data_IF_906871024153
#
_entry.id   IF_906871024153
#
_cell.length_a   1.000
_cell.length_b   1.000
_cell.length_c   1.000
_cell.angle_alpha   90.00
_cell.angle_beta   90.00
_cell.angle_gamma   90.00
#
_symmetry.space_group_name_H-M   'P 1'
#
loop_
_entity.id
_entity.type
_entity.pdbx_description
1 polymer ?
#
# COMPACT_ATOMS: atom_id res chain seq x y z
N UNK A 1 1.18 -2.13 -31.34
CA UNK A 1 2.64 -2.40 -31.55
C UNK A 1 3.54 -1.81 -30.90
N UNK A 2 4.31 -2.21 -29.96
CA UNK A 2 5.74 -1.84 -29.43
C UNK A 2 6.24 -1.43 -29.79
N UNK A 3 6.41 0.22 -29.80
CA UNK A 3 7.75 0.97 -30.46
C UNK A 3 8.60 0.48 -29.37
N UNK A 4 10.09 0.13 -29.79
CA UNK A 4 11.03 0.72 -28.91
C UNK A 4 11.12 1.99 -28.61
N UNK A 5 11.69 1.97 -26.97
CA UNK A 5 11.86 2.90 -26.43
C UNK A 5 13.38 3.66 -27.07
N UNK A 6 12.64 5.57 -27.44
CA UNK A 6 13.76 6.10 -28.27
C UNK A 6 14.33 7.02 -27.27
N UNK A 7 15.87 7.22 -27.09
CA UNK A 7 15.72 8.23 -26.16
C UNK A 7 15.24 9.69 -26.24
N UNK A 8 14.45 10.56 -25.08
CA UNK A 8 14.22 11.56 -25.26
C UNK A 8 14.76 12.83 -26.39
N UNK A 9 16.24 12.54 -25.72
CA UNK A 9 16.88 13.81 -26.21
C UNK A 9 17.01 13.74 -27.67
N UNK A 10 16.96 12.05 -28.66
CA UNK A 10 16.38 12.14 -30.07
C UNK A 10 14.95 12.71 -30.57
N UNK A 11 14.02 12.42 -29.31
CA UNK A 11 12.63 12.89 -30.02
C UNK A 11 12.45 14.18 -30.07
N UNK A 12 13.33 14.56 -29.24
CA UNK A 12 13.48 16.46 -28.83
C UNK A 12 14.31 17.24 -30.08
N UNK A 13 15.10 15.94 -30.43
CA UNK A 13 16.24 16.74 -31.63
C UNK A 13 16.96 17.42 -30.99
N UNK A 14 17.37 17.02 -29.49
CA UNK A 14 18.71 17.91 -28.67
C UNK A 14 19.80 16.75 -28.59
N UNK A 15 21.16 17.45 -28.19
CA UNK A 15 22.00 16.79 -27.25
C UNK A 15 21.39 16.07 -26.13
N UNK A 16 22.19 14.93 -26.03
CA UNK A 16 21.67 13.98 -24.67
C UNK A 16 22.83 15.64 -23.50
N UNK A 17 23.56 16.00 -23.70
CA UNK A 17 24.24 17.13 -22.73
C UNK A 17 23.41 18.33 -22.92
N UNK A 18 22.14 18.51 -23.62
CA UNK A 18 21.38 19.63 -23.11
C UNK A 18 21.23 20.18 -21.65
N UNK A 19 20.99 21.42 -21.33
CA UNK A 19 20.73 21.84 -19.97
C UNK A 19 19.11 21.10 -19.56
N UNK A 20 17.88 21.21 -20.27
CA UNK A 20 16.93 20.33 -20.20
C UNK A 20 16.94 19.07 -19.82
N UNK A 21 17.97 18.54 -19.94
CA UNK A 21 18.21 16.97 -18.87
C UNK A 21 18.61 17.31 -17.81
N UNK A 22 19.18 18.36 -17.31
CA UNK A 22 19.88 18.45 -16.00
C UNK A 22 18.47 18.93 -15.25
N UNK A 23 17.69 19.85 -15.84
CA UNK A 23 16.62 20.41 -15.42
C UNK A 23 15.54 19.00 -14.64
N UNK A 24 15.30 18.26 -15.99
CA UNK A 24 14.54 17.24 -15.48
C UNK A 24 14.86 16.33 -14.81
N UNK A 25 16.73 16.18 -14.61
CA UNK A 25 16.82 14.97 -13.24
C UNK A 25 16.73 16.04 -11.72
N UNK A 26 16.54 17.42 -11.89
CA UNK A 26 16.62 17.71 -10.58
C UNK A 26 15.37 17.71 -10.43
N UNK A 27 13.75 17.82 -11.36
CA UNK A 27 12.57 17.77 -10.96
C UNK A 27 12.47 16.17 -10.61
N UNK A 28 13.41 15.18 -11.26
CA UNK A 28 12.95 13.82 -10.57
C UNK A 28 13.47 13.79 -8.81
N UNK A 29 14.79 14.23 -8.94
CA UNK A 29 15.16 14.16 -7.82
C UNK A 29 14.68 14.95 -6.24
N UNK A 30 14.22 16.11 -6.96
CA UNK A 30 13.48 17.29 -6.25
C UNK A 30 11.93 16.49 -5.60
N UNK A 31 11.34 15.64 -6.44
CA UNK A 31 10.19 15.21 -6.23
C UNK A 31 9.89 14.01 -5.12
N UNK A 32 8.67 14.29 -5.01
CA UNK A 32 8.56 13.10 -3.18
C UNK A 32 8.55 11.99 -3.84
N UNK A 33 7.92 11.51 -4.71
CA UNK A 33 7.47 10.17 -4.91
C UNK A 33 9.05 9.45 -5.52
N UNK A 34 9.90 10.26 -5.86
CA UNK A 34 11.73 9.39 -6.26
C UNK A 34 12.23 9.12 -5.04
N UNK A 35 12.34 7.92 -4.46
CA UNK A 35 12.41 6.89 -3.64
C UNK A 35 13.63 6.18 -4.49
N UNK A 36 14.50 6.77 -5.66
CA UNK A 36 15.94 6.21 -6.27
C UNK A 36 17.03 7.23 -4.88
N UNK A 37 18.24 6.54 -5.43
CA UNK A 37 19.36 7.70 -5.55
C UNK A 37 19.28 9.29 -6.10
N UNK A 38 19.23 10.26 -5.50
CA UNK A 38 19.31 11.37 -5.97
C UNK A 38 20.50 11.88 -7.07
N UNK A 39 21.54 11.13 -6.62
CA UNK A 39 22.92 11.32 -7.34
C UNK A 39 23.42 10.62 -8.66
N UNK A 40 22.74 9.40 -8.97
CA UNK A 40 22.58 8.38 -9.44
C UNK A 40 21.98 9.18 -11.30
N UNK A 41 23.01 8.73 -11.96
CA UNK A 41 22.37 9.08 -13.71
C UNK A 41 21.52 8.53 -13.88
N UNK A 42 20.63 9.36 -14.42
CA UNK A 42 19.78 9.08 -14.90
C UNK A 42 19.21 9.65 -16.66
N UNK A 43 18.45 8.44 -17.13
CA UNK A 43 18.15 8.27 -18.94
C UNK A 43 16.56 8.35 -19.05
N UNK A 44 16.39 9.47 -20.23
CA UNK A 44 15.23 9.60 -20.23
C UNK A 44 14.55 8.72 -21.39
N UNK A 45 14.08 7.87 -21.45
CA UNK A 45 13.69 7.53 -22.82
C UNK A 45 11.92 7.54 -22.83
N UNK A 46 11.54 7.94 -24.23
CA UNK A 46 10.13 7.98 -24.71
C UNK A 46 9.28 7.10 -25.31
N UNK A 47 8.59 6.49 -24.81
CA UNK A 47 7.52 4.77 -25.25
C UNK A 47 6.64 5.62 -26.34
N UNK A 48 6.20 5.82 -25.85
CA UNK A 48 4.90 6.60 -26.91
C UNK A 48 4.62 7.69 -26.70
N UNK A 49 3.99 8.81 -28.13
CA UNK A 49 3.52 9.78 -27.91
C UNK A 49 2.38 10.03 -28.91
N UNK A 50 1.30 10.93 -27.85
CA UNK A 50 0.05 11.03 -28.82
C UNK A 50 0.03 12.74 -29.04
N UNK A 51 0.00 13.21 -30.44
CA UNK A 51 -0.37 14.61 -30.62
C UNK A 51 -2.22 14.96 -30.02
N UNK A 52 -2.15 16.15 -29.50
CA UNK A 52 -3.35 16.52 -28.74
C UNK A 52 -3.30 17.78 -29.31
N UNK A 53 -2.74 18.16 -30.77
CA UNK A 53 -2.64 19.69 -31.55
C UNK A 53 -1.70 20.21 -32.15
N UNK A 54 -0.92 21.40 -32.76
CA UNK A 54 -0.48 21.32 -33.56
C UNK A 54 0.90 22.19 -32.48
N UNK A 55 0.91 22.18 -31.46
CA UNK A 55 1.71 22.82 -30.09
C UNK A 55 1.46 22.04 -29.20
N UNK A 56 0.99 20.95 -28.89
CA UNK A 56 1.02 20.13 -28.07
C UNK A 56 0.67 18.78 -28.26
N UNK A 57 1.68 18.08 -27.42
CA UNK A 57 1.77 16.93 -27.56
C UNK A 57 1.76 16.05 -26.12
N UNK A 58 1.34 14.63 -25.93
CA UNK A 58 1.73 13.98 -24.65
C UNK A 58 2.68 12.59 -24.96
N UNK A 59 3.68 12.72 -24.13
CA UNK A 59 5.01 11.66 -23.99
C UNK A 59 4.82 10.96 -22.86
N UNK A 60 4.91 9.42 -23.07
CA UNK A 60 5.11 8.26 -22.13
C UNK A 60 6.43 8.49 -21.88
N UNK A 61 6.94 9.21 -21.03
CA UNK A 61 8.41 9.03 -21.02
C UNK A 61 8.93 8.17 -19.49
N UNK A 62 9.37 7.19 -19.58
CA UNK A 62 10.09 6.64 -18.75
C UNK A 62 11.90 7.22 -18.11
N UNK A 63 11.63 7.19 -16.60
CA UNK A 63 13.46 7.38 -16.44
C UNK A 63 13.98 6.25 -15.56
N UNK A 64 15.28 6.16 -16.25
CA UNK A 64 16.02 4.49 -16.06
C UNK A 64 17.35 4.96 -15.28
N UNK A 65 17.23 4.32 -14.43
CA UNK A 65 18.96 4.45 -12.67
C UNK A 65 19.53 3.64 -13.25
N UNK A 66 20.61 3.45 -13.15
CA UNK A 66 21.31 2.50 -13.68
C UNK A 66 21.68 1.78 -12.70
N UNK A 67 20.61 1.90 -11.75
CA UNK A 67 20.42 0.42 -10.83
C UNK A 67 18.99 -0.63 -11.49
N UNK A 68 18.82 0.13 -12.47
CA UNK A 68 17.89 -0.80 -13.46
C UNK A 68 16.13 -0.51 -12.95
N UNK A 69 15.71 0.26 -11.92
CA UNK A 69 14.73 1.12 -11.56
C UNK A 69 14.36 1.94 -12.60
N UNK A 70 12.82 1.55 -12.70
CA UNK A 70 12.35 2.70 -13.82
C UNK A 70 10.78 3.60 -13.41
N UNK A 71 10.78 4.74 -13.38
CA UNK A 71 9.86 5.28 -13.08
C UNK A 71 9.43 6.08 -14.37
N UNK A 72 8.12 6.40 -14.25
CA UNK A 72 7.03 6.76 -15.07
C UNK A 72 7.04 8.52 -14.88
N UNK A 73 7.31 9.25 -16.18
CA UNK A 73 7.05 10.35 -16.18
C UNK A 73 6.30 10.66 -16.76
N UNK A 74 5.22 10.94 -17.04
CA UNK A 74 4.02 11.35 -18.26
C UNK A 74 4.09 12.69 -18.43
N UNK A 75 4.44 13.29 -19.53
CA UNK A 75 4.93 14.43 -19.64
C UNK A 75 4.14 15.04 -20.98
N UNK A 76 3.74 16.29 -20.39
CA UNK A 76 3.13 17.26 -21.90
C UNK A 76 4.47 17.94 -22.34
N UNK A 77 4.63 18.55 -23.43
CA UNK A 77 5.21 19.24 -24.57
C UNK A 77 4.12 19.88 -25.18
N UNK A 78 4.69 21.45 -24.65
CA UNK A 78 4.01 22.21 -25.42
C UNK A 78 4.67 23.57 -26.02
N UNK A 79 4.33 24.66 -26.63
CA UNK A 79 4.96 25.89 -27.05
C UNK A 79 4.10 26.75 -26.77
N UNK A 80 2.70 26.34 -26.24
CA UNK A 80 1.96 27.36 -25.88
C UNK A 80 2.35 27.41 -23.72
N UNK A 81 1.40 28.09 -23.14
CA UNK A 81 1.45 28.23 -21.70
C UNK A 81 0.21 27.69 -21.24
N UNK A 82 0.59 26.49 -20.69
CA UNK A 82 -0.47 25.73 -19.59
C UNK A 82 -0.30 25.97 -18.12
N UNK A 83 -1.55 25.63 -17.85
CA UNK A 83 -1.21 25.28 -16.05
C UNK A 83 -1.11 24.12 -15.57
N UNK A 84 0.09 23.85 -14.42
CA UNK A 84 0.28 22.96 -14.01
C UNK A 84 2.15 23.19 -13.85
N UNK A 85 2.78 22.21 -13.29
CA UNK A 85 3.83 22.44 -12.63
C UNK A 85 4.76 21.84 -14.41
N UNK A 86 5.63 22.72 -14.92
CA UNK A 86 6.94 22.54 -15.82
C UNK A 86 8.19 21.78 -15.17
N UNK A 87 8.37 21.11 -15.92
CA UNK A 87 9.69 20.65 -15.64
C UNK A 87 10.91 21.11 -15.83
N UNK A 88 11.20 21.36 -17.22
CA UNK A 88 12.09 22.11 -17.97
C UNK A 88 11.46 22.98 -19.19
N UNK A 89 12.50 23.98 -19.46
CA UNK A 89 11.89 24.77 -20.90
C UNK A 89 13.34 24.49 -21.53
N UNK A 90 13.53 24.68 -23.06
CA UNK A 90 14.02 24.62 -24.04
C UNK A 90 13.52 25.40 -25.05
N UNK A 91 14.55 26.04 -26.46
CA UNK A 91 14.00 26.28 -28.02
C UNK A 91 14.25 25.04 -28.42
N UNK A 92 13.36 24.54 -29.05
CA UNK A 92 13.22 23.86 -30.06
C UNK A 92 14.22 24.26 -31.72
N UNK A 93 14.13 23.36 -32.53
CA UNK A 93 15.21 23.67 -33.75
C UNK A 93 14.51 24.36 -34.84
N UNK A 94 13.04 24.84 -34.53
CA UNK A 94 12.32 25.88 -35.24
C UNK A 94 12.22 27.19 -34.56
N UNK A 95 13.44 27.16 -33.10
CA UNK A 95 13.63 28.53 -32.85
C UNK A 95 12.07 28.82 -31.42
N UNK A 96 11.20 27.92 -31.21
CA UNK A 96 9.94 28.02 -30.73
C UNK A 96 10.32 27.71 -29.29
N UNK A 97 10.30 28.58 -28.16
CA UNK A 97 10.05 28.02 -26.81
C UNK A 97 9.44 26.93 -26.23
N UNK A 98 9.62 25.97 -25.69
CA UNK A 98 8.80 24.62 -25.55
C UNK A 98 9.19 24.33 -23.97
N UNK A 99 7.85 24.01 -23.73
CA UNK A 99 8.14 23.77 -22.27
C UNK A 99 7.40 22.06 -21.81
N UNK A 100 7.90 21.37 -20.60
CA UNK A 100 7.49 20.38 -20.69
C UNK A 100 7.05 19.91 -19.24
N UNK A 101 5.72 20.10 -19.29
CA UNK A 101 4.82 19.53 -17.98
C UNK A 101 4.85 18.36 -17.28
N UNK A 102 4.40 18.20 -15.90
CA UNK A 102 3.91 17.10 -15.83
C UNK A 102 2.89 16.56 -15.86
N UNK A 103 2.22 16.08 -16.63
CA UNK A 103 0.80 15.91 -16.96
C UNK A 103 -0.06 15.36 -15.60
N UNK A 104 0.50 15.00 -14.92
CA UNK A 104 -0.22 14.46 -13.43
C UNK A 104 -0.73 16.07 -12.78
N UNK A 105 -0.32 17.00 -13.54
CA UNK A 105 -0.20 18.49 -12.09
C UNK A 105 -1.30 19.58 -12.82
N UNK A 106 -2.00 18.97 -13.96
CA UNK A 106 -2.71 19.77 -14.10
C UNK A 106 -4.24 18.67 -15.06
N UNK A 107 -5.41 19.60 -15.09
CA UNK A 107 -6.78 18.72 -15.73
C UNK A 107 -6.18 18.17 -17.19
N UNK A 108 -5.80 18.95 -17.56
CA UNK A 108 -5.36 18.80 -19.83
C UNK A 108 -4.85 17.41 -19.61
N UNK A 109 -3.73 17.27 -18.80
CA UNK A 109 -2.72 15.96 -18.80
C UNK A 109 -3.22 14.96 -18.35
N UNK A 110 -4.19 14.70 -17.06
CA UNK A 110 -4.82 13.87 -16.46
C UNK A 110 -5.86 13.09 -17.28
N UNK A 111 -6.92 14.44 -18.24
CA UNK A 111 -7.59 14.07 -19.41
C UNK A 111 -7.30 13.07 -20.21
N UNK A 112 -5.77 13.24 -20.74
CA UNK A 112 -5.00 12.90 -21.73
C UNK A 112 -4.35 11.25 -21.29
N UNK A 113 -3.96 11.06 -20.10
CA UNK A 113 -3.58 10.16 -19.28
C UNK A 113 -4.92 8.98 -19.41
N UNK A 114 -6.17 9.94 -19.10
CA UNK A 114 -7.37 8.73 -19.25
C UNK A 114 -7.87 8.53 -20.39
N UNK A 115 -7.71 9.55 -21.34
CA UNK A 115 -7.99 8.99 -22.79
C UNK A 115 -8.13 7.91 -23.69
N UNK A 116 -7.14 7.19 -23.21
CA UNK A 116 -7.00 6.00 -23.96
C UNK A 116 -8.44 4.84 -23.58
N UNK A 117 -9.28 4.80 -22.10
CA UNK A 117 -10.08 4.18 -21.60
C UNK A 117 -11.07 4.95 -21.48
N UNK A 118 -11.54 6.01 -22.73
CA UNK A 118 -12.66 6.54 -23.21
C UNK A 118 -13.00 7.41 -22.50
N UNK A 119 -12.58 8.00 -21.16
CA UNK A 119 -12.71 9.27 -20.64
C UNK A 119 -12.71 10.46 -21.13
N UNK A 120 -13.96 11.63 -21.23
CA UNK A 120 -13.77 12.53 -22.20
C UNK A 120 -13.51 13.53 -21.00
N UNK A 121 -13.45 14.62 -21.88
CA UNK A 121 -13.41 16.22 -21.05
C UNK A 121 -14.45 16.58 -20.07
N UNK A 122 -15.76 16.33 -20.79
CA UNK A 122 -17.26 16.98 -20.11
C UNK A 122 -17.29 15.70 -18.87
N UNK A 123 -16.88 14.78 -18.37
CA UNK A 123 -17.01 14.23 -17.33
C UNK A 123 -16.64 14.37 -16.07
N UNK A 124 -16.08 15.17 -15.33
CA UNK A 124 -15.58 15.47 -14.23
C UNK A 124 -15.47 16.88 -13.63
N UNK A 125 -15.87 16.97 -12.58
CA UNK A 125 -15.40 18.43 -11.80
C UNK A 125 -13.80 17.88 -11.53
N UNK A 126 -12.90 18.11 -11.42
CA UNK A 126 -11.31 18.02 -10.82
C UNK A 126 -11.38 18.37 -9.87
N UNK A 127 -11.28 17.54 -8.48
CA UNK A 127 -11.02 18.33 -7.60
C UNK A 127 -9.65 17.99 -7.77
N UNK A 128 -9.07 19.73 -6.61
CA UNK A 128 -7.46 19.85 -7.08
C UNK A 128 -6.89 18.92 -5.75
N UNK A 129 -7.56 18.20 -5.37
CA UNK A 129 -6.39 17.15 -4.31
C UNK A 129 -5.86 15.87 -5.11
N UNK A 130 -4.26 16.36 -5.33
CA UNK A 130 -3.48 15.17 -5.61
C UNK A 130 -2.68 14.88 -4.27
N UNK A 131 -2.92 13.84 -4.25
CA UNK A 131 -1.87 13.36 -3.31
C UNK A 131 -0.29 12.87 -3.78
N UNK A 132 0.48 13.27 -3.56
CA UNK A 132 1.58 12.95 -4.03
C UNK A 132 2.59 12.06 -2.72
N UNK A 133 2.68 10.70 -2.93
CA UNK A 133 3.83 10.12 -1.79
C UNK A 133 4.72 9.09 -2.71
N UNK A 134 4.45 8.26 -2.68
CA UNK A 134 4.92 7.09 -3.52
C UNK A 134 4.62 6.94 -4.96
N UNK A 135 3.21 7.00 -5.09
CA UNK A 135 3.00 7.15 -6.28
C UNK A 135 2.14 8.62 -6.19
N UNK A 136 1.43 8.88 -7.43
CA UNK A 136 0.47 9.93 -7.51
C UNK A 136 -0.86 9.55 -7.62
N UNK A 137 -1.71 10.18 -6.83
CA UNK A 137 -2.96 9.85 -6.79
C UNK A 137 -4.33 10.75 -7.10
N UNK A 138 -5.57 11.05 -7.63
CA UNK A 138 -5.94 12.13 -8.19
C UNK A 138 -7.67 11.33 -8.10
N UNK A 139 -8.26 12.54 -8.30
CA UNK A 139 -9.81 11.88 -8.61
C UNK A 139 -10.15 13.14 -10.13
N UNK A 140 -10.99 11.85 -10.82
CA UNK A 140 -11.54 12.67 -11.73
C UNK A 140 -12.88 12.00 -12.11
N UNK A 141 -13.70 12.85 -11.65
CA UNK A 141 -15.58 13.06 -11.49
C UNK A 141 -15.01 11.93 -10.72
N UNK A 142 -15.93 10.98 -10.69
CA UNK A 142 -16.46 9.91 -10.13
C UNK A 142 -15.04 8.59 -9.77
N UNK A 143 -14.26 8.66 -10.56
CA UNK A 143 -12.87 7.94 -10.49
C UNK A 143 -12.06 8.36 -9.53
N UNK A 144 -11.14 7.10 -9.04
CA UNK A 144 -9.91 7.72 -8.05
C UNK A 144 -9.08 6.59 -9.16
N UNK A 145 -7.84 7.74 -9.53
CA UNK A 145 -7.14 7.54 -10.54
C UNK A 145 -5.71 7.31 -9.26
N UNK A 146 -4.98 5.86 -9.29
CA UNK A 146 -3.88 6.08 -8.83
C UNK A 146 -2.40 5.69 -9.57
N UNK A 147 -1.43 6.47 -9.86
CA UNK A 147 -0.52 6.43 -10.75
C UNK A 147 0.72 6.13 -10.25
N UNK A 148 1.02 4.68 -10.99
CA UNK A 148 2.37 4.35 -10.31
C UNK A 148 3.14 4.65 -10.82
N UNK A 149 4.10 5.53 -9.81
CA UNK A 149 5.76 6.12 -9.92
C UNK A 149 6.74 5.30 -9.91
N UNK A 150 7.01 4.05 -9.66
CA UNK A 150 7.94 3.02 -10.00
C UNK A 150 7.24 1.96 -10.80
N UNK A 151 7.92 1.89 -12.09
CA UNK A 151 7.04 0.96 -12.70
C UNK A 151 7.94 -0.30 -12.36
N UNK A 152 6.93 -1.32 -12.45
CA UNK A 152 7.85 -2.99 -12.79
C UNK A 152 8.07 -3.75 -13.69
N UNK A 153 8.24 -4.80 -13.93
CA UNK A 153 8.65 -5.51 -15.13
C UNK A 153 7.56 -6.60 -15.53
N UNK A 154 6.63 -6.25 -13.81
CA UNK A 154 5.76 -7.48 -13.95
C UNK A 154 4.50 -7.10 -14.30
N UNK A 155 3.16 -7.38 -13.80
CA UNK A 155 1.74 -6.37 -13.65
C UNK A 155 1.86 -6.34 -11.91
N UNK A 156 0.88 -5.02 -11.74
CA UNK A 156 1.43 -4.81 -10.79
C UNK A 156 0.96 -5.59 -9.85
N UNK A 157 0.77 -5.94 -8.63
CA UNK A 157 0.02 -6.69 -7.87
C UNK A 157 -1.55 -6.04 -7.39
N UNK A 158 -1.55 -5.01 -6.88
CA UNK A 158 -2.67 -4.56 -6.44
C UNK A 158 -3.82 -4.38 -7.80
N UNK A 159 -3.13 -4.28 -9.21
CA UNK A 159 -4.09 -4.43 -10.43
C UNK A 159 -4.63 -5.62 -10.09
N UNK A 160 -3.80 -6.96 -10.03
CA UNK A 160 -4.16 -8.15 -10.50
C UNK A 160 -4.89 -8.68 -9.61
N UNK A 161 -4.81 -8.11 -7.93
CA UNK A 161 -5.64 -8.59 -6.70
C UNK A 161 -7.22 -7.93 -7.32
N UNK A 162 -7.32 -6.43 -7.44
CA UNK A 162 -8.47 -6.13 -7.32
C UNK A 162 -9.32 -6.38 -8.75
N UNK A 163 -8.71 -6.43 -9.66
CA UNK A 163 -9.40 -7.13 -11.12
C UNK A 163 -9.82 -8.14 -10.63
N UNK A 164 -9.35 -9.23 -10.09
CA UNK A 164 -9.84 -10.69 -9.77
C UNK A 164 -10.92 -10.49 -8.63
N UNK A 165 -10.89 -9.79 -8.05
CA UNK A 165 -11.89 -9.60 -6.90
C UNK A 165 -13.34 -8.69 -7.25
N UNK A 166 -12.89 -7.48 -8.41
CA UNK A 166 -14.21 -6.90 -8.97
C UNK A 166 -14.31 -8.49 -10.20
N UNK A 167 -14.10 -9.04 -10.82
CA UNK A 167 -14.53 -10.02 -11.88
C UNK A 167 -15.24 -11.00 -11.09
N UNK A 168 -14.96 -11.28 -9.43
CA UNK A 168 -15.72 -12.27 -8.95
C UNK A 168 -16.87 -11.84 -8.09
N UNK A 169 -17.17 -10.55 -8.29
CA UNK A 169 -17.89 -9.71 -7.81
C UNK A 169 -18.14 -9.14 -6.52
N UNK A 170 -16.91 -9.29 -5.67
CA UNK A 170 -16.39 -8.83 -4.13
C UNK A 170 -17.52 -7.54 -4.25
N UNK A 171 -17.88 -7.36 -2.84
CA UNK A 171 -18.21 -5.98 -2.89
C UNK A 171 -17.20 -5.17 -1.52
N UNK A 172 -16.44 -5.96 -1.01
CA UNK A 172 -15.35 -5.37 -0.06
C UNK A 172 -14.24 -5.07 -0.45
N UNK A 173 -14.35 -4.54 -1.62
CA UNK A 173 -12.91 -3.49 -2.53
C UNK A 173 -13.67 -3.03 -3.29
N UNK A 174 -13.43 -1.69 -3.56
CA UNK A 174 -13.35 -0.26 -5.34
C UNK A 174 -13.25 -1.57 -6.37
N UNK A 175 -13.82 -0.88 -6.63
CA UNK A 175 -14.23 -1.92 -8.53
C UNK A 175 -13.29 -1.39 -9.41
N UNK A 176 -12.40 -2.04 -10.46
CA UNK A 176 -11.66 -1.80 -11.35
C UNK A 176 -12.16 -1.37 -12.24
N UNK A 177 -12.17 -0.04 -13.18
CA UNK A 177 -12.00 0.08 -13.96
C UNK A 177 -11.45 0.00 -15.08
N UNK A 178 -10.01 0.40 -14.69
CA UNK A 178 -9.12 0.14 -16.05
C UNK A 178 -7.84 0.56 -15.72
N UNK A 179 -6.85 0.17 -16.06
CA UNK A 179 -5.73 0.20 -15.81
C UNK A 179 -4.72 0.55 -17.04
N UNK A 180 -3.56 1.39 -17.33
CA UNK A 180 -2.61 1.55 -18.21
C UNK A 180 -1.68 1.10 -18.42
N UNK A 181 -0.56 1.04 -19.39
CA UNK A 181 0.74 0.57 -19.29
C UNK A 181 1.37 1.68 -19.99
N UNK A 182 2.43 1.92 -19.23
CA UNK A 182 3.51 2.50 -19.71
C UNK A 182 4.81 1.87 -20.17
N UNK A 183 5.51 1.22 -21.30
CA UNK A 183 6.90 0.90 -21.93
C UNK A 183 6.79 -0.73 -21.35
N UNK A 184 5.33 -1.32 -21.63
CA UNK A 184 4.55 -2.51 -21.06
C UNK A 184 4.86 -3.00 -19.46
N UNK A 185 4.71 -1.70 -18.79
CA UNK A 185 4.80 -1.77 -17.58
C UNK A 185 3.60 -1.02 -16.77
N UNK A 186 2.51 -1.75 -16.34
CA UNK A 186 1.67 -1.31 -15.05
C UNK A 186 1.94 0.43 -14.89
N UNK A 187 1.04 1.30 -15.64
CA UNK A 187 1.57 2.78 -15.05
C UNK A 187 0.55 3.37 -14.18
N UNK A 188 -0.70 3.01 -14.48
CA UNK A 188 -2.00 3.24 -13.59
C UNK A 188 -2.80 2.56 -13.21
N UNK A 189 -3.54 2.77 -12.30
CA UNK A 189 -4.93 1.77 -12.03
C UNK A 189 -6.03 2.83 -11.74
N UNK A 190 -7.42 2.62 -12.54
CA UNK A 190 -8.59 3.41 -12.34
C UNK A 190 -9.58 2.67 -11.34
N UNK A 191 -10.19 3.05 -10.44
CA UNK A 191 -10.74 2.87 -9.70
C UNK A 191 -12.42 3.54 -9.17
N UNK A 192 -13.39 2.68 -9.29
CA UNK A 192 -15.11 3.63 -8.52
C UNK A 192 -14.46 4.41 -7.38
N UNK A 193 -14.70 5.68 -7.13
CA UNK A 193 -14.47 6.69 -6.35
C UNK A 193 -15.18 6.02 -5.16
N UNK A 194 -15.05 6.43 -3.88
CA UNK A 194 -15.65 6.05 -2.78
C UNK A 194 -16.62 7.35 -2.35
N UNK A 195 -16.05 8.64 -3.01
CA UNK A 195 -16.80 10.18 -2.63
C UNK A 195 -16.14 10.31 -1.42
N UNK A 196 -16.76 11.08 -0.14
CA UNK A 196 -16.80 11.46 0.88
C UNK A 196 -16.57 10.02 1.69
N UNK A 197 -15.97 9.03 1.68
CA UNK A 197 -15.74 8.00 2.06
C UNK A 197 -14.16 8.41 3.12
N UNK A 198 -14.56 8.07 4.43
CA UNK A 198 -13.36 8.20 5.74
C UNK A 198 -12.60 6.89 5.76
N UNK A 199 -11.41 7.12 5.57
CA UNK A 199 -10.06 6.94 6.73
C UNK A 199 -10.57 6.11 8.38
N UNK A 200 -10.50 5.15 8.42
CA UNK A 200 -11.32 4.20 9.67
C UNK A 200 -10.07 4.74 10.48
N UNK A 201 -8.76 4.55 10.39
CA UNK A 201 -7.91 5.05 11.37
C UNK A 201 -8.35 6.00 11.95
N UNK A 202 -8.48 7.15 11.28
CA UNK A 202 -8.82 8.88 11.42
C UNK A 202 -10.15 8.90 12.32
N UNK A 203 -11.05 8.19 12.06
CA UNK A 203 -12.44 7.86 12.45
C UNK A 203 -12.20 7.27 13.74
N UNK A 204 -11.61 6.32 13.61
CA UNK A 204 -11.06 5.37 15.37
C UNK A 204 -10.75 6.52 16.19
N UNK A 205 -9.66 7.42 15.91
CA UNK A 205 -9.28 8.68 16.54
C UNK A 205 -9.74 9.81 17.22
N UNK A 206 -10.84 10.27 16.10
CA UNK A 206 -12.10 11.11 16.48
C UNK A 206 -13.14 10.32 17.37
N UNK A 207 -13.43 9.26 17.08
CA UNK A 207 -14.70 8.48 18.23
C UNK A 207 -13.86 8.27 19.73
N UNK A 208 -12.84 7.71 19.72
CA UNK A 208 -11.64 7.14 21.01
C UNK A 208 -11.78 8.47 21.67
N UNK A 209 -11.29 9.96 21.12
CA UNK A 209 -11.12 11.21 21.41
C UNK A 209 -12.28 11.86 22.53
N UNK A 210 -13.83 11.14 21.34
CA UNK A 210 -15.48 12.17 22.04
C UNK A 210 -15.73 10.61 22.37
N UNK A 211 -14.90 9.65 23.46
CA UNK A 211 -15.65 9.07 24.43
C UNK A 211 -16.59 8.03 23.19
N UNK A 212 -16.39 7.76 22.33
CA UNK A 212 -17.47 7.05 21.52
C UNK A 212 -16.77 5.50 21.18
N UNK A 213 -16.33 4.94 21.85
CA UNK A 213 -15.54 3.52 21.90
C UNK A 213 -16.94 2.41 21.40
N UNK A 214 -17.98 2.28 21.69
CA UNK A 214 -18.92 1.30 21.36
C UNK A 214 -19.25 1.86 20.05
N UNK A 215 -19.28 2.65 19.46
CA UNK A 215 -19.49 3.32 18.46
C UNK A 215 -18.24 2.77 17.11
N UNK A 216 -17.18 2.94 17.63
CA UNK A 216 -15.87 2.10 17.11
C UNK A 216 -15.85 0.67 17.54
N UNK A 217 -16.45 0.31 18.49
CA UNK A 217 -16.90 -0.96 18.27
C UNK A 217 -17.19 -1.92 17.39
N UNK A 218 -18.69 -1.17 16.90
CA UNK A 218 -19.40 -1.42 16.12
C UNK A 218 -18.60 -1.75 14.76
N UNK A 219 -18.46 -0.43 14.14
CA UNK A 219 -17.05 -0.44 13.39
C UNK A 219 -16.27 -1.91 13.03
N UNK A 220 -15.25 -1.80 13.98
CA UNK A 220 -14.47 -2.92 14.07
C UNK A 220 -15.16 -4.64 14.19
N UNK A 221 -16.07 -4.45 14.57
CA UNK A 221 -17.13 -5.84 14.49
C UNK A 221 -17.52 -6.36 12.72
N UNK A 222 -17.57 -4.95 11.88
CA UNK A 222 -17.60 -4.54 10.59
C UNK A 222 -16.32 -5.06 9.89
N UNK A 223 -15.34 -4.43 10.20
CA UNK A 223 -14.21 -4.82 9.16
C UNK A 223 -13.90 -6.72 9.49
N UNK A 224 -14.08 -7.04 10.98
CA UNK A 224 -13.82 -8.53 10.90
C UNK A 224 -15.19 -8.80 10.10
N UNK A 225 -15.86 -8.80 10.17
CA UNK A 225 -17.25 -9.52 9.28
C UNK A 225 -16.49 -8.96 7.47
N UNK A 226 -16.48 -8.43 7.33
CA UNK A 226 -16.33 -7.84 5.46
C UNK A 226 -14.26 -8.20 5.17
N UNK A 227 -13.52 -8.61 6.26
CA UNK A 227 -12.05 -9.01 6.16
C UNK A 227 -12.19 -10.42 6.02
N UNK A 228 -13.21 -11.15 6.93
CA UNK A 228 -13.57 -12.58 6.22
C UNK A 228 -13.83 -12.77 4.88
N UNK A 229 -14.96 -12.62 4.73
CA UNK A 229 -15.70 -12.46 3.28
C UNK A 229 -14.45 -12.00 2.13
N UNK A 230 -13.49 -10.75 2.67
CA UNK A 230 -12.51 -10.85 1.25
C UNK A 230 -11.42 -11.89 1.50
N UNK A 231 -11.30 -12.28 2.65
CA UNK A 231 -10.62 -13.53 2.63
C UNK A 231 -10.91 -14.83 1.95
N UNK A 232 -11.86 -14.97 1.61
CA UNK A 232 -13.02 -16.14 1.24
C UNK A 232 -12.35 -15.87 -0.12
N UNK A 233 -12.87 -14.35 -0.26
CA UNK A 233 -12.93 -14.23 -2.21
C UNK A 233 -11.83 -14.24 -3.00
N UNK A 234 -10.77 -14.17 -1.94
CA UNK A 234 -8.93 -13.84 -2.28
C UNK A 234 -9.09 -15.59 -2.26
N UNK A 235 -9.36 -16.41 -1.56
CA UNK A 235 -9.11 -17.95 -1.48
C UNK A 235 -9.72 -18.36 -2.41
N UNK A 236 -10.67 -18.21 -3.07
CA UNK A 236 -11.80 -18.97 -4.49
C UNK A 236 -11.26 -18.68 -5.62
N UNK A 237 -10.94 -17.05 -5.52
CA UNK A 237 -10.00 -16.85 -6.61
C UNK A 237 -8.49 -17.23 -7.35
N UNK A 238 -7.61 -17.26 -5.84
CA UNK A 238 -6.62 -17.71 -5.84
C UNK A 238 -5.98 -19.44 -5.75
N UNK A 239 -6.95 -19.52 -4.32
CA UNK A 239 -6.72 -21.09 -4.32
C UNK A 239 -5.48 -20.72 -2.96
N UNK A 240 -5.12 -21.84 -1.91
CA UNK A 240 -4.20 -22.03 -1.20
C UNK A 240 -3.23 -22.88 -1.79
N UNK A 241 -1.99 -22.92 -0.44
CA UNK A 241 -1.28 -23.83 -0.80
C UNK A 241 -0.78 -24.11 0.89
N UNK A 242 -1.18 -25.61 1.51
CA UNK A 242 -1.23 -25.79 2.35
C UNK A 242 0.05 -26.02 3.17
N UNK A 243 0.96 -25.93 3.81
CA UNK A 243 2.36 -26.01 4.95
C UNK A 243 2.05 -26.24 6.35
N UNK A 244 3.64 -26.86 6.51
CA UNK A 244 3.23 -27.06 8.42
C UNK A 244 3.64 -25.94 8.70
N UNK A 245 2.50 -25.54 9.58
CA UNK A 245 2.55 -24.32 10.75
C UNK A 245 3.92 -24.14 11.39
N UNK A 246 5.06 -24.64 11.58
CA UNK A 246 6.07 -24.90 12.25
C UNK A 246 7.49 -24.45 11.16
N UNK A 247 7.10 -24.64 9.96
CA UNK A 247 7.63 -23.94 9.03
C UNK A 247 7.50 -22.37 9.15
N UNK A 248 6.15 -21.83 8.94
CA UNK A 248 5.84 -20.40 8.81
C UNK A 248 6.36 -19.61 10.28
N UNK A 249 6.27 -20.13 11.04
CA UNK A 249 7.08 -19.88 12.70
C UNK A 249 8.60 -19.78 12.53
N UNK A 250 8.83 -20.61 11.75
CA UNK A 250 10.44 -20.94 11.31
C UNK A 250 10.75 -19.41 10.60
N UNK A 251 9.96 -19.15 10.01
CA UNK A 251 10.26 -17.95 8.93
C UNK A 251 10.03 -17.30 9.07
N UNK A 252 8.98 -16.87 10.25
CA UNK A 252 8.39 -15.45 11.36
C UNK A 252 9.36 -15.27 12.06
N UNK A 253 10.43 -16.25 12.82
CA UNK A 253 11.46 -16.06 13.50
C UNK A 253 12.76 -15.78 12.95
N UNK A 254 12.80 -15.83 11.63
CA UNK A 254 13.95 -15.60 11.05
C UNK A 254 13.88 -14.40 10.38
N UNK A 255 12.89 -13.60 10.20
CA UNK A 255 12.28 -12.32 10.01
C UNK A 255 12.45 -11.33 10.99
N UNK A 256 11.97 -12.02 12.36
CA UNK A 256 11.74 -10.99 13.33
C UNK A 256 13.74 -10.91 13.89
N UNK A 257 13.74 -12.17 14.13
CA UNK A 257 15.69 -11.99 14.48
C UNK A 257 16.40 -10.98 13.50
N UNK A 258 16.20 -11.28 12.32
CA UNK A 258 17.14 -10.39 11.70
C UNK A 258 16.70 -8.70 11.86
N UNK A 259 15.33 -8.29 12.05
CA UNK A 259 15.32 -6.91 12.53
C UNK A 259 15.71 -6.88 13.92
N UNK A 260 15.43 -7.29 14.71
CA UNK A 260 16.10 -7.31 16.11
C UNK A 260 17.56 -7.07 15.93
N UNK A 261 18.29 -7.41 14.96
CA UNK A 261 19.91 -7.35 14.77
C UNK A 261 20.19 -6.23 14.33
N UNK A 262 18.93 -5.49 13.22
CA UNK A 262 19.23 -4.72 12.56
C UNK A 262 18.87 -3.13 13.91
N UNK A 263 17.89 -3.25 14.18
CA UNK A 263 18.00 -2.32 15.45
C UNK A 263 19.08 -2.42 16.43
N UNK A 264 19.76 -3.32 16.74
CA UNK A 264 20.56 -3.35 17.95
C UNK A 264 21.84 -2.85 16.88
N UNK A 265 21.64 -2.84 16.02
CA UNK A 265 22.93 -2.00 14.98
C UNK A 265 22.99 -0.12 15.40
N UNK A 266 21.55 -0.33 14.75
CA UNK A 266 21.14 1.33 15.00
C UNK A 266 21.28 2.06 16.55
N UNK A 267 20.36 1.38 17.40
CA UNK A 267 20.38 1.67 19.32
C UNK A 267 21.98 1.53 19.93
N UNK A 268 22.52 0.54 19.12
CA UNK A 268 24.06 0.15 19.66
C UNK A 268 23.73 -1.27 21.07
N UNK A 269 22.16 -1.55 21.56
CA UNK A 269 21.78 -2.12 22.43
C UNK A 269 20.44 -2.95 21.85
N UNK A 270 20.33 -4.33 22.76
CA UNK A 270 19.40 -5.02 21.98
C UNK A 270 17.89 -4.26 22.84
N UNK A 271 16.78 -4.04 22.10
CA UNK A 271 15.13 -4.20 21.66
C UNK A 271 14.79 -5.08 23.35
N UNK A 272 14.39 -3.90 24.33
CA UNK A 272 13.64 -4.91 25.05
C UNK A 272 12.82 -5.57 25.20
N UNK A 273 12.35 -6.82 25.49
CA UNK A 273 11.60 -7.78 25.31
C UNK A 273 10.73 -8.56 26.18
N UNK A 274 9.26 -8.50 26.83
CA UNK A 274 8.96 -9.03 27.57
C UNK A 274 9.73 -11.18 28.06
N UNK A 275 9.80 -11.20 28.67
CA UNK A 275 9.57 -13.07 29.01
C UNK A 275 8.08 -14.08 28.29
N UNK A 276 7.20 -13.11 28.05
CA UNK A 276 6.28 -13.64 27.49
C UNK A 276 6.45 -13.11 25.57
N UNK A 277 7.17 -11.97 25.52
CA UNK A 277 6.91 -11.84 23.98
C UNK A 277 7.86 -12.59 23.26
N UNK A 278 9.71 -12.64 24.43
CA UNK A 278 10.63 -13.64 24.06
C UNK A 278 9.68 -15.39 23.72
N UNK A 279 9.17 -15.68 24.68
CA UNK A 279 8.64 -16.93 24.02
C UNK A 279 7.63 -17.26 23.31
N UNK A 280 6.66 -15.96 23.00
CA UNK A 280 5.94 -16.56 21.72
C UNK A 280 6.79 -15.69 20.50
N UNK A 281 7.91 -14.87 20.25
CA UNK A 281 9.11 -15.16 19.27
C UNK A 281 9.72 -16.58 18.81
N UNK A 282 10.56 -16.80 19.98
CA UNK A 282 11.56 -17.56 19.86
C UNK A 282 11.24 -19.23 20.67
N UNK A 283 10.19 -19.67 20.69
CA UNK A 283 9.97 -20.36 21.78
C UNK A 283 9.04 -21.48 21.24
N UNK A 284 7.86 -20.58 20.52
CA UNK A 284 6.89 -20.86 19.92
C UNK A 284 6.69 -22.39 19.16
N UNK A 285 7.61 -21.49 17.71
CA UNK A 285 7.99 -22.86 17.00
C UNK A 285 8.29 -24.46 17.37
N UNK A 286 9.44 -24.35 18.65
CA UNK A 286 9.63 -26.08 19.17
C UNK A 286 8.27 -26.22 19.90
N UNK A 287 7.93 -25.72 20.34
CA UNK A 287 6.23 -25.85 21.21
C UNK A 287 5.35 -26.53 20.64
N UNK A 288 5.33 -26.20 19.15
CA UNK A 288 4.67 -26.57 18.10
C UNK A 288 4.53 -27.50 17.58
N UNK A 289 6.08 -27.82 17.32
CA UNK A 289 6.74 -29.29 16.91
C UNK A 289 6.62 -30.02 18.20
N UNK A 290 6.43 -29.98 19.29
CA UNK A 290 6.48 -30.72 20.19
C UNK A 290 5.09 -31.53 20.69
N UNK A 291 3.85 -30.32 20.32
CA UNK A 291 2.68 -30.81 20.49
C UNK A 291 1.74 -30.97 19.58
N UNK A 292 2.21 -30.76 18.30
CA UNK A 292 1.79 -30.94 16.96
C UNK A 292 2.54 -31.13 15.67
N UNK A 293 3.50 -31.44 15.36
CA UNK A 293 4.69 -31.75 14.11
C UNK A 293 4.00 -31.32 13.31
N UNK A 294 2.53 -32.32 12.84
CA UNK A 294 1.97 -32.22 11.56
C UNK A 294 0.56 -31.08 11.13
N UNK A 295 0.87 -30.15 12.32
CA UNK A 295 -0.51 -28.86 11.95
C UNK A 295 -0.20 -28.63 10.80
N UNK A 296 -1.13 -28.30 9.81
CA UNK A 296 -0.60 -27.13 8.48
C UNK A 296 -1.79 -26.25 8.64
N UNK A 297 -1.37 -25.23 8.25
CA UNK A 297 -2.04 -24.00 7.79
C UNK A 297 -2.14 -23.90 6.42
N UNK A 298 -3.22 -22.96 6.31
CA UNK A 298 -3.24 -22.57 4.33
C UNK A 298 -2.76 -21.29 4.45
N UNK A 299 -1.46 -21.26 3.10
CA UNK A 299 -1.47 -19.92 2.83
C UNK A 299 -2.27 -19.52 1.52
N UNK A 300 -2.72 -18.34 1.67
CA UNK A 300 -3.40 -17.77 0.25
C UNK A 300 -2.92 -16.24 0.21
N UNK A 301 -3.36 -15.95 -1.23
CA UNK A 301 -3.44 -14.13 -1.35
C UNK A 301 -4.07 -13.52 -0.31
N UNK A 302 -3.42 -12.33 -0.03
CA UNK A 302 -4.29 -11.61 1.68
C UNK A 302 -3.95 -10.09 1.31
N UNK A 303 -4.10 -9.38 1.67
CA UNK A 303 -3.74 -8.10 1.81
C UNK A 303 -2.13 -7.90 1.82
N UNK A 304 -1.65 -8.93 3.03
CA UNK A 304 -0.08 -8.17 3.16
C UNK A 304 0.29 -7.04 3.68
N UNK A 305 -0.32 -6.00 3.89
CA UNK A 305 0.11 -4.96 4.77
C UNK A 305 -0.52 -3.81 5.61
N UNK A 306 -2.22 -4.44 5.90
CA UNK A 306 -3.29 -4.48 6.27
C UNK A 306 -3.29 -3.77 7.32
N UNK A 307 -3.84 -2.43 7.44
CA UNK A 307 -4.11 -1.35 8.68
C UNK A 307 -5.80 -0.57 8.78
N UNK A 308 -5.96 0.12 9.90
CA UNK A 308 -7.55 0.69 9.40
C UNK A 308 -7.13 1.99 8.35
N UNK A 309 -6.08 2.53 8.26
CA UNK A 309 -5.97 3.47 7.01
C UNK A 309 -6.37 3.10 5.97
N UNK A 310 -6.44 2.16 5.25
CA UNK A 310 -6.35 1.00 4.61
C UNK A 310 -7.79 0.76 4.23
N UNK A 311 -9.04 0.95 5.03
CA UNK A 311 -10.24 0.73 5.20
C UNK A 311 -10.42 2.26 5.13
N UNK A 312 -11.09 2.22 4.25
CA UNK A 312 -12.43 3.11 4.25
C UNK A 312 -14.04 2.91 3.87
N UNK A 313 -14.48 3.84 5.29
CA UNK A 313 -16.13 3.58 4.71
C UNK A 313 -17.06 4.56 4.59
N UNK A 314 -17.96 4.98 3.73
CA UNK A 314 -18.97 5.41 2.84
C UNK A 314 -19.73 5.07 2.44
N UNK A 315 -21.04 5.65 1.99
CA UNK A 315 -22.07 5.11 0.88
C UNK A 315 -22.50 3.90 2.01
N UNK A 316 -22.72 3.75 2.92
CA UNK A 316 -23.05 2.29 3.53
C UNK A 316 -22.21 1.51 3.19
N UNK A 317 -20.90 1.42 2.58
CA UNK A 317 -19.89 0.35 2.27
C UNK A 317 -18.37 0.52 2.72
N UNK A 318 -18.46 -0.36 3.60
CA UNK A 318 -16.80 -1.03 3.73
C UNK A 318 -16.17 -1.07 2.72
N UNK A 319 -14.72 -0.75 2.55
CA UNK A 319 -14.00 -1.31 1.19
C UNK A 319 -12.26 -1.09 1.64
N UNK A 320 -11.68 -2.33 1.62
CA UNK A 320 -10.26 -2.59 1.32
C UNK A 320 -9.86 -1.62 0.38
N UNK A 321 -8.68 -1.02 0.77
CA UNK A 321 -7.74 -0.19 -0.33
C UNK A 321 -6.17 -0.72 -0.41
N UNK A 322 -5.69 -0.70 -1.32
CA UNK A 322 -3.58 -0.64 -1.06
C UNK A 322 -3.29 -1.49 -1.22
N UNK A 323 -3.36 -2.67 -2.30
CA UNK A 323 -3.25 -4.04 -2.25
C UNK A 323 -2.08 -3.88 -3.11
N UNK A 324 -0.95 -2.98 -2.38
CA UNK A 324 0.95 -3.23 -3.17
C UNK A 324 1.94 -4.22 -2.11
N UNK A 325 1.01 -4.54 -0.66
CA UNK A 325 1.77 -5.65 -0.18
C UNK A 325 2.88 -4.60 0.49
N UNK A 326 3.35 -5.56 1.48
CA UNK A 326 4.67 -4.27 2.60
C UNK A 326 5.65 -4.06 1.66
N UNK A 327 6.44 -4.83 0.64
CA UNK A 327 7.17 -5.08 0.28
C UNK A 327 6.73 -4.04 -1.17
N UNK A 328 7.44 -3.10 -1.92
CA UNK A 328 7.49 -2.33 -3.64
C UNK A 328 7.74 -4.02 -4.30
N UNK A 329 6.81 -3.77 -5.43
CA UNK A 329 7.26 -4.79 -6.44
C UNK A 329 6.99 -6.39 -6.18
N UNK A 330 6.87 -6.73 -4.80
CA UNK A 330 6.23 -7.61 -4.43
C UNK A 330 4.99 -8.55 -5.68
N UNK A 331 5.67 -9.90 -5.79
CA UNK A 331 5.00 -10.54 -6.99
C UNK A 331 2.87 -10.42 -6.91
N UNK A 332 2.15 -10.61 -7.47
CA UNK A 332 1.11 -10.84 -7.45
C UNK A 332 0.74 -12.31 -6.96
N UNK A 333 1.01 -13.01 -6.82
CA UNK A 333 0.55 -14.19 -6.26
C UNK A 333 1.59 -14.62 -4.85
N UNK A 334 2.07 -13.87 -4.02
CA UNK A 334 2.82 -14.04 -3.19
C UNK A 334 1.34 -14.41 -2.09
N UNK A 335 2.03 -15.37 -1.58
CA UNK A 335 0.55 -15.76 -0.15
C UNK A 335 1.43 -16.12 0.97
N UNK A 336 0.36 -15.79 1.69
CA UNK A 336 0.28 -15.73 3.06
C UNK A 336 -0.51 -15.88 3.73
N UNK A 337 -0.16 -16.30 5.43
CA UNK A 337 -1.39 -16.88 6.37
C UNK A 337 -2.31 -15.77 6.75
N UNK A 338 -3.69 -15.54 6.77
CA UNK A 338 -4.87 -14.94 6.92
C UNK A 338 -4.12 -14.14 8.15
N UNK A 339 -4.13 -14.78 9.06
CA UNK A 339 -3.32 -13.73 10.48
C UNK A 339 -2.12 -12.67 10.40
N UNK A 340 -1.48 -12.72 9.19
CA UNK A 340 -0.96 -11.29 8.89
C UNK A 340 -1.80 -10.55 8.80
N UNK A 341 -2.83 -9.91 8.14
CA UNK A 341 -3.35 -9.34 7.79
C UNK A 341 -4.54 -8.90 9.07
N UNK A 342 -4.71 -10.04 9.91
CA UNK A 342 -5.41 -10.16 11.46
C UNK A 342 -4.94 -8.86 12.21
N UNK A 343 -3.39 -9.69 12.26
CA UNK A 343 -2.12 -9.11 13.66
C UNK A 343 -1.97 -7.12 12.35
N UNK A 344 -2.16 -7.07 11.59
CA UNK A 344 -2.10 -6.03 11.04
C UNK A 344 -3.11 -4.50 11.40
N UNK A 345 -3.97 -5.38 11.33
CA UNK A 345 -5.62 -4.95 12.24
C UNK A 345 -5.88 -4.27 13.56
N UNK A 346 -4.95 -5.56 14.20
CA UNK A 346 -5.12 -5.63 15.61
C UNK A 346 -3.94 -4.43 16.25
N UNK A 347 -2.79 -4.17 15.63
CA UNK A 347 -1.71 -3.90 15.70
C UNK A 347 -2.33 -1.95 15.16
N UNK A 348 -2.99 -1.96 14.74
CA UNK A 348 -3.25 -0.48 14.10
C UNK A 348 -4.62 -0.09 15.52
N UNK A 349 -5.48 -0.85 15.99
CA UNK A 349 -6.31 -0.86 17.04
C UNK A 349 -5.50 -0.14 18.01
N UNK A 350 -4.27 -0.97 18.27
CA UNK A 350 -3.39 -0.72 19.76
C UNK A 350 -2.79 0.64 18.97
N UNK A 351 -1.79 0.84 18.14
CA UNK A 351 -1.78 2.37 17.66
C UNK A 351 -2.81 3.63 17.94
N UNK A 352 -4.00 3.40 17.11
CA UNK A 352 -5.35 4.43 17.43
C UNK A 352 -5.75 4.55 19.00
N UNK A 353 -5.77 3.58 19.56
CA UNK A 353 -5.89 3.55 20.87
C UNK A 353 -4.84 4.00 21.51
N UNK A 354 -3.29 4.00 22.01
CA UNK A 354 -2.56 4.40 22.46
C UNK A 354 -2.11 6.01 22.05
N UNK A 355 -2.22 6.29 20.98
CA UNK A 355 -1.93 7.75 20.84
C UNK A 355 -3.01 8.43 21.17
N UNK A 356 -4.23 7.97 21.61
CA UNK A 356 -5.81 9.27 21.61
C UNK A 356 -5.71 9.22 23.73
N UNK A 357 -5.47 7.69 24.14
CA UNK A 357 -5.68 7.16 25.82
C UNK A 357 -4.82 7.55 26.18
N UNK A 358 -3.39 7.63 25.39
CA UNK A 358 -1.87 7.92 26.33
C UNK A 358 -1.40 6.03 26.50
N UNK A 359 -0.26 6.32 26.13
CA UNK A 359 0.40 4.99 25.90
C UNK A 359 0.68 4.46 27.42
N UNK A 360 0.73 2.93 27.92
CA UNK A 360 0.81 2.67 28.87
C UNK A 360 -0.04 2.70 29.64
N UNK A 361 -1.48 3.20 29.98
CA UNK A 361 -2.25 3.13 30.73
C UNK A 361 -3.40 2.41 30.92
N UNK A 362 -3.47 2.10 31.88
CA UNK A 362 -4.71 0.65 32.18
C UNK A 362 -5.91 1.12 31.21
N UNK A 363 -5.88 1.98 31.37
CA UNK A 363 -7.61 2.40 30.29
C UNK A 363 -6.87 2.12 28.83
N UNK A 364 -5.89 2.13 28.21
CA UNK A 364 -5.39 2.23 27.05
C UNK A 364 -5.38 0.28 26.54
N UNK A 365 -4.74 0.11 27.66
CA UNK A 365 -4.40 -1.21 27.53
C UNK A 365 -5.81 -2.35 27.48
N UNK A 366 -6.80 -2.03 28.16
CA UNK A 366 -7.95 -2.95 28.28
C UNK A 366 -9.07 -2.08 27.21
N UNK A 367 -8.64 -0.54 26.56
CA UNK A 367 -9.86 -0.88 25.41
C UNK A 367 -8.97 -1.28 24.40
N UNK A 368 -7.61 -1.51 23.78
CA UNK A 368 -7.07 -2.16 23.33
C UNK A 368 -7.71 -3.38 22.90
N UNK A 369 -7.44 -4.40 24.18
CA UNK A 369 -7.52 -5.62 24.23
C UNK A 369 -9.26 -5.70 23.63
N UNK A 370 -10.05 -5.21 23.87
CA UNK A 370 -11.34 -5.08 24.07
C UNK A 370 -12.22 -4.93 22.55
N UNK A 371 -11.49 -4.12 21.86
CA UNK A 371 -11.63 -3.85 20.58
C UNK A 371 -11.04 -5.04 20.07
N UNK A 372 -10.18 -5.24 19.87
CA UNK A 372 -9.11 -6.14 19.18
C UNK A 372 -9.89 -7.66 19.42
N UNK A 373 -10.47 -7.93 20.69
CA UNK A 373 -11.39 -9.19 20.64
C UNK A 373 -12.64 -8.93 19.96
N UNK A 374 -13.07 -8.11 20.04
CA UNK A 374 -14.55 -7.44 19.31
C UNK A 374 -14.68 -7.66 17.24
N UNK A 375 -13.12 -7.24 17.45
CA UNK A 375 -12.91 -7.67 16.17
C UNK A 375 -12.34 -9.09 15.78
N UNK A 376 -11.11 -9.67 16.54
CA UNK A 376 -11.18 -10.98 15.96
C UNK A 376 -12.31 -12.02 15.93
N UNK A 377 -13.39 -12.14 17.19
CA UNK A 377 -14.38 -12.55 17.52
C UNK A 377 -15.80 -12.08 16.08
N UNK A 378 -15.56 -11.44 15.42
CA UNK A 378 -16.48 -10.75 14.35
C UNK A 378 -16.02 -11.89 13.12
N UNK A 379 -14.34 -11.39 13.47
CA UNK A 379 -14.00 -12.41 12.21
C UNK A 379 -14.12 -13.89 11.67
N UNK A 380 -14.08 -14.59 13.02
CA UNK A 380 -13.77 -15.90 13.74
C UNK A 380 -15.17 -16.50 13.91
N UNK A 381 -16.12 -15.73 14.62
CA UNK A 381 -17.75 -16.09 14.59
C UNK A 381 -18.56 -16.12 13.31
N UNK A 382 -18.13 -14.82 12.87
CA UNK A 382 -19.33 -14.34 11.20
C UNK A 382 -20.67 -14.04 12.29
N UNK A 383 -21.36 -13.97 11.30
CA UNK A 383 -22.48 -13.07 11.44
C UNK A 383 -23.65 -14.83 11.14
N UNK A 384 -24.82 -15.28 12.04
CA UNK A 384 -25.34 -16.73 11.41
C UNK A 384 -25.48 -16.80 10.23
N UNK A 385 -25.92 -15.55 9.31
CA UNK A 385 -25.63 -15.93 8.21
C UNK A 385 -25.44 -16.35 6.93
N UNK A 386 -23.43 -16.10 7.56
CA UNK A 386 -22.49 -16.14 6.62
C UNK A 386 -21.44 -17.75 6.93
N UNK A 387 -22.50 -18.00 8.53
CA UNK A 387 -21.84 -19.72 8.70
C UNK A 387 -22.46 -20.27 8.30
N UNK A 388 -23.75 -20.53 7.92
CA UNK A 388 -24.49 -21.92 6.87
C UNK A 388 -23.32 -22.67 5.47
N UNK A 389 -22.65 -21.79 5.25
CA UNK A 389 -21.68 -22.64 3.66
C UNK A 389 -20.36 -22.14 4.07
N UNK A 390 -19.89 -21.73 5.60
CA UNK A 390 -18.13 -22.18 5.30
C UNK A 390 -17.75 -22.81 5.79
N UNK A 391 -17.27 -24.05 5.48
CA UNK A 391 -16.86 -25.09 6.92
C UNK A 391 -14.91 -24.65 6.98
N UNK A 392 -14.77 -23.57 6.66
CA UNK A 392 -13.40 -23.66 6.77
C UNK A 392 -12.73 -22.18 7.47
N UNK A 393 -13.71 -21.51 8.54
CA UNK A 393 -13.63 -20.60 9.43
C UNK A 393 -12.28 -21.03 10.15
N UNK A 394 -12.96 -22.36 10.48
CA UNK A 394 -12.23 -23.54 11.56
C UNK A 394 -10.67 -23.39 11.84
N UNK A 395 -9.99 -22.31 10.82
CA UNK A 395 -8.39 -22.64 10.88
C UNK A 395 -7.44 -21.51 11.37
N UNK A 396 -7.89 -20.62 12.14
CA UNK A 396 -7.65 -19.45 12.74
C UNK A 396 -6.52 -20.01 13.59
N UNK A 397 -5.00 -19.95 14.00
CA UNK A 397 -4.15 -20.47 14.14
C UNK A 397 -3.93 -18.86 15.28
N UNK A 398 -4.03 -19.31 16.69
CA UNK A 398 -3.66 -18.16 17.87
C UNK A 398 -2.26 -18.28 17.84
N UNK A 399 -2.03 -19.25 18.22
CA UNK A 399 -0.02 -19.10 18.09
C UNK A 399 0.53 -18.26 17.17
N UNK A 400 -0.01 -18.59 15.83
CA UNK A 400 0.47 -17.78 14.71
C UNK A 400 0.38 -16.45 14.84
N UNK A 401 -1.03 -15.65 15.14
CA UNK A 401 -1.59 -14.69 15.27
C UNK A 401 -0.92 -13.97 16.44
N UNK A 402 -0.95 -14.48 17.45
CA UNK A 402 0.23 -13.85 18.33
C UNK A 402 1.40 -13.52 18.37
N UNK A 403 2.00 -14.47 17.29
CA UNK A 403 3.44 -14.19 16.80
C UNK A 403 3.82 -12.89 15.77
N UNK A 404 2.63 -13.41 14.66
CA UNK A 404 2.67 -12.44 14.01
C UNK A 404 1.93 -10.84 14.13
N UNK A 405 1.85 -10.57 14.92
CA UNK A 405 1.55 -9.71 15.89
C UNK A 405 2.78 -9.07 16.49
N UNK A 406 3.51 -9.51 17.52
CA UNK A 406 5.11 -9.15 17.60
C UNK A 406 5.47 -9.56 16.54
N UNK A 407 6.01 -9.56 15.61
CA UNK A 407 6.76 -9.42 14.58
C UNK A 407 6.35 -8.52 13.71
N UNK A 408 5.07 -7.68 13.75
CA UNK A 408 4.57 -6.81 13.00
C UNK A 408 5.02 -5.47 14.49
N UNK A 409 5.51 -5.89 15.47
CA UNK A 409 5.68 -4.62 16.52
C UNK A 409 7.31 -4.61 16.39
N UNK A 410 8.11 -5.78 16.05
CA UNK A 410 9.56 -5.45 15.79
C UNK A 410 9.41 -4.38 14.23
N UNK A 411 9.08 -4.87 13.44
CA UNK A 411 8.85 -4.18 11.53
C UNK A 411 8.90 -2.91 12.23
N UNK A 412 7.73 -2.48 13.43
CA UNK A 412 7.23 -0.96 13.70
C UNK A 412 8.42 -0.21 14.24
N UNK A 413 8.76 -1.03 15.23
CA UNK A 413 10.20 -0.26 15.55
C UNK A 413 11.40 -0.06 15.06
N UNK A 414 11.91 -1.15 13.90
CA UNK A 414 12.83 -0.46 13.11
C UNK A 414 12.24 0.24 12.30
N UNK A 415 11.25 0.22 11.73
CA UNK A 415 10.47 1.37 10.70
C UNK A 415 10.26 3.17 11.69
N UNK A 416 10.05 2.77 13.02
CA UNK A 416 10.02 4.45 13.42
C UNK A 416 11.71 4.85 13.92
N UNK A 417 12.24 3.89 13.97
CA UNK A 417 13.94 4.27 14.26
C UNK A 417 14.60 5.29 13.18
N UNK A 418 14.51 3.91 12.10
CA UNK A 418 14.69 4.85 11.06
C UNK A 418 13.96 5.64 10.22
N UNK A 419 12.87 6.22 10.77
CA UNK A 419 12.21 7.35 9.83
C UNK A 419 12.74 8.47 11.01
N UNK A 420 13.07 8.24 12.13
CA UNK A 420 13.12 9.15 13.42
C UNK A 420 11.99 9.92 13.97
N UNK A 421 10.79 8.95 13.85
CA UNK A 421 9.47 9.58 13.91
C UNK A 421 9.46 9.41 15.47
N UNK A 422 8.27 10.25 16.21
CA UNK A 422 8.34 9.83 17.51
C UNK A 422 7.59 8.91 18.33
N UNK A 423 7.05 8.42 17.18
CA UNK A 423 6.34 6.72 17.85
C UNK A 423 6.44 5.50 18.11
N UNK A 424 8.22 5.35 18.08
CA UNK A 424 9.43 4.46 18.21
C UNK A 424 8.54 4.14 20.07
N UNK A 425 7.85 4.66 20.93
CA UNK A 425 7.64 3.87 22.26
C UNK A 425 6.39 3.21 22.11
N UNK A 426 5.46 3.33 21.10
CA UNK A 426 4.34 2.17 20.96
C UNK A 426 4.62 1.24 20.65
N UNK A 427 5.29 0.89 19.68
CA UNK A 427 6.06 -0.72 19.55
C UNK A 427 6.76 -1.60 20.77
N UNK A 428 7.56 -0.70 21.09
CA UNK A 428 8.51 -0.79 21.80
C UNK A 428 7.98 -1.20 23.67
N UNK A 429 7.02 -0.34 23.67
CA UNK A 429 6.10 -0.65 25.03
C UNK A 429 5.05 -1.99 25.01
N UNK A 430 4.57 -2.14 23.82
CA UNK A 430 3.92 -3.55 23.54
C UNK A 430 4.81 -4.48 23.21
N UNK A 431 5.53 -4.76 23.34
CA UNK A 431 7.19 -5.78 23.18
C UNK A 431 7.12 -5.49 24.42
N UNK A 432 7.72 -4.60 25.53
CA UNK A 432 7.95 -4.75 26.65
C UNK A 432 6.98 -5.34 27.08
N UNK A 433 6.04 -5.24 27.41
CA UNK A 433 4.73 -5.30 28.22
C UNK A 433 3.89 -6.78 28.25
N UNK A 434 3.97 -6.99 26.72
CA UNK A 434 3.02 -8.19 26.55
C UNK A 434 3.38 -9.69 27.36
N UNK A 435 2.05 -9.76 27.64
CA UNK A 435 1.95 -11.32 28.42
C UNK A 435 2.13 -10.98 30.57
N UNK A 436 2.34 -9.84 30.23
CA UNK A 436 2.46 -8.88 31.44
C UNK A 436 1.29 -8.61 32.65
N UNK A 437 0.10 -8.69 32.31
CA UNK A 437 -1.23 -8.36 32.13
C UNK A 437 -2.43 -9.41 32.06
N UNK A 438 -1.72 -10.73 31.89
CA UNK A 438 -2.57 -12.13 32.42
C UNK A 438 -2.60 -12.63 33.71
N UNK A 439 -1.75 -11.94 34.57
CA UNK A 439 -1.42 -12.63 35.84
C UNK A 439 -2.27 -11.87 37.05
#
# INVERSE_FOLDING_TARGET
MTQTPIPLAEYLGLSALDPVFFDLKLYVAGSRWYLGDPSSPLSFNCCGTRVLGQYLRYLEVVVAEESGRLWNLPTLISSAVLEGRVMARFTDGSGMDVSLYDATSNRLGREVILGPLGVGLEMGVDEDKVFDQSNTSFFFGDLYVKLYRQLMSHKNREISVLEALTQSGSTDVPKVLGYGETCSCSSYLVLESMGDARDLYALAKELLSASKERVLELYLRRVGLSLRRLHRNLRDVFGTVSILLSSELDRSWSRTKNRMDLIKQELGAEPKVSPSAAAKIFASKDEVRQRDSHKKIDLQVVHGDLHLGQVLIGNERLVFIDFEGEVLGEVPTKRSSIEYDLAGIARSIHYAVSETLGLGTFAATMMSRSLEKSFLDAYVYGDEEDCADDPYTARLDLDLYETLKLEKAVYELEYEIRAGRGLKEIPAAFLRGYGEQDG
#
